data_IF_510169361921
#
_entry.id   IF_510169361921
#
_cell.length_a   1.000
_cell.length_b   1.000
_cell.length_c   1.000
_cell.angle_alpha   90.00
_cell.angle_beta   90.00
_cell.angle_gamma   90.00
#
_symmetry.space_group_name_H-M   'P 1'
#
loop_
_entity.id
_entity.type
_entity.pdbx_description
1 polymer ?
#
# COMPACT_ATOMS: atom_id res chain seq x y z
N UNK A 1 -4.76 9.60 -14.20
CA UNK A 1 -4.73 9.17 -13.04
C UNK A 1 -6.39 8.96 -12.90
N UNK A 2 -7.16 7.62 -13.22
CA UNK A 2 -8.16 7.39 -13.02
C UNK A 2 -8.24 7.12 -11.33
N UNK A 3 -8.86 7.17 -10.79
CA UNK A 3 -9.32 6.62 -8.50
C UNK A 3 -10.60 6.40 -8.80
N UNK A 4 -11.49 6.84 -9.51
CA UNK A 4 -12.81 6.52 -8.72
C UNK A 4 -12.71 4.92 -8.93
N UNK A 5 -13.52 4.40 -7.63
CA UNK A 5 -14.01 2.76 -7.47
C UNK A 5 -12.30 2.05 -7.33
N UNK A 6 -11.20 3.35 -6.89
CA UNK A 6 -9.98 2.56 -6.62
C UNK A 6 -9.48 2.48 -5.06
N UNK A 7 -8.42 1.96 -4.23
CA UNK A 7 -8.75 1.86 -2.88
C UNK A 7 -7.43 2.79 -3.23
N UNK A 8 -7.95 3.64 -2.14
CA UNK A 8 -6.59 4.40 -1.48
C UNK A 8 -5.26 4.20 -1.76
N UNK A 9 -4.96 3.12 -1.43
CA UNK A 9 -3.12 2.48 -1.84
C UNK A 9 -3.14 2.58 -3.74
N UNK A 10 -3.94 1.95 -4.33
CA UNK A 10 -3.76 2.26 -5.47
C UNK A 10 -3.62 3.09 -6.10
N UNK A 11 -4.25 4.39 -5.82
CA UNK A 11 -4.06 5.95 -6.17
C UNK A 11 -2.62 6.65 -5.48
N UNK A 12 -2.38 6.12 -3.85
CA UNK A 12 -1.25 6.66 -3.67
C UNK A 12 0.44 5.68 -4.08
N UNK A 13 -0.23 4.82 -4.49
CA UNK A 13 0.93 3.78 -4.96
C UNK A 13 1.70 4.42 -6.56
N UNK A 14 0.10 4.54 -7.89
CA UNK A 14 0.44 4.98 -8.84
C UNK A 14 0.88 6.60 -8.56
N UNK A 15 0.37 7.32 -8.01
CA UNK A 15 0.40 8.44 -8.01
C UNK A 15 1.53 9.07 -7.22
N UNK A 16 2.57 8.42 -6.59
CA UNK A 16 4.03 8.53 -6.02
C UNK A 16 4.90 7.76 -7.17
N UNK A 17 4.51 6.62 -7.73
CA UNK A 17 5.49 6.41 -8.97
C UNK A 17 5.53 7.30 -10.14
N UNK A 18 4.36 8.24 -10.46
CA UNK A 18 4.57 9.25 -11.02
C UNK A 18 4.95 10.53 -10.43
N UNK A 19 5.31 10.69 -9.54
CA UNK A 19 5.75 11.64 -8.70
C UNK A 19 7.50 11.69 -8.52
N UNK A 20 7.56 10.57 -8.29
CA UNK A 20 9.20 10.28 -8.03
C UNK A 20 9.94 10.08 -9.66
N UNK A 21 9.04 9.70 -10.99
CA UNK A 21 9.74 9.53 -11.71
C UNK A 21 9.78 11.34 -12.76
N UNK A 22 9.03 12.56 -11.98
CA UNK A 22 8.91 13.33 -12.70
C UNK A 22 10.44 14.32 -11.87
N UNK A 23 10.05 14.19 -10.69
CA UNK A 23 11.00 14.37 -9.75
C UNK A 23 12.43 14.27 -10.17
N UNK A 24 12.78 12.69 -10.78
CA UNK A 24 13.88 12.15 -11.19
C UNK A 24 14.43 13.06 -12.60
N UNK A 25 13.11 13.09 -13.40
CA UNK A 25 12.97 13.90 -14.66
C UNK A 25 13.85 14.97 -14.24
N UNK A 26 12.93 16.53 -13.53
CA UNK A 26 13.38 17.74 -13.05
C UNK A 26 14.84 17.40 -12.70
N UNK A 27 15.52 16.60 -11.69
CA UNK A 27 16.84 16.81 -11.51
C UNK A 27 17.82 16.22 -12.57
N UNK A 28 17.50 14.90 -13.25
CA UNK A 28 18.69 14.33 -13.69
C UNK A 28 18.70 14.46 -15.28
N UNK A 29 17.70 14.78 -16.21
CA UNK A 29 17.55 15.45 -17.55
C UNK A 29 18.75 16.19 -17.55
N UNK A 30 19.18 15.95 -19.38
CA UNK A 30 20.62 16.86 -19.51
C UNK A 30 21.57 15.88 -18.78
N UNK A 31 22.04 15.04 -18.02
CA UNK A 31 23.05 14.70 -17.11
C UNK A 31 23.42 13.52 -18.03
N UNK A 32 24.92 12.92 -18.08
CA UNK A 32 25.42 11.83 -18.58
C UNK A 32 24.65 10.98 -17.66
N UNK A 33 24.58 9.86 -19.03
CA UNK A 33 23.79 8.59 -18.30
C UNK A 33 22.35 8.41 -17.58
N UNK A 34 21.99 9.64 -17.51
CA UNK A 34 20.49 10.15 -17.06
C UNK A 34 19.12 9.20 -17.79
N UNK A 35 19.66 8.66 -18.94
CA UNK A 35 18.20 7.45 -19.26
C UNK A 35 18.48 6.48 -19.23
N UNK A 36 19.51 5.91 -18.74
CA UNK A 36 20.22 4.29 -18.11
C UNK A 36 19.67 4.46 -17.13
N UNK A 37 19.98 5.49 -16.04
CA UNK A 37 19.23 5.55 -14.67
C UNK A 37 17.98 5.84 -14.64
N UNK A 38 17.37 6.28 -15.51
CA UNK A 38 15.49 6.17 -16.17
C UNK A 38 14.70 4.88 -16.31
N UNK A 39 15.81 4.42 -17.04
CA UNK A 39 15.37 2.66 -17.31
C UNK A 39 15.08 2.04 -16.11
N UNK A 40 16.10 2.12 -15.62
CA UNK A 40 16.45 1.15 -14.24
C UNK A 40 15.40 1.96 -13.15
N UNK A 41 15.27 3.10 -12.75
CA UNK A 41 13.70 3.58 -12.32
C UNK A 41 12.58 3.46 -12.20
N UNK A 42 12.34 3.26 -13.51
CA UNK A 42 10.75 2.54 -14.43
C UNK A 42 10.70 1.45 -14.49
N UNK A 43 12.10 0.53 -14.30
CA UNK A 43 11.70 -0.82 -14.04
C UNK A 43 11.04 -1.27 -12.25
N UNK A 44 11.78 -0.57 -11.87
CA UNK A 44 11.32 -0.30 -10.40
C UNK A 44 9.90 -0.01 -9.91
N UNK A 45 9.76 1.27 -10.75
CA UNK A 45 8.04 1.59 -10.62
C UNK A 45 7.47 0.79 -10.79
N UNK A 46 7.19 0.24 -12.21
CA UNK A 46 6.47 -0.45 -12.89
C UNK A 46 6.24 -1.65 -11.93
N UNK A 47 7.36 -2.53 -11.17
CA UNK A 47 7.33 -3.71 -10.47
C UNK A 47 6.10 -2.94 -9.15
N UNK A 48 6.52 -1.92 -8.59
CA UNK A 48 5.65 -1.22 -7.55
C UNK A 48 4.66 -0.90 -8.05
N UNK A 49 4.16 -0.15 -8.91
CA UNK A 49 2.39 -0.28 -9.72
C UNK A 49 1.77 -1.71 -9.88
N UNK A 50 2.70 -2.70 -10.33
CA UNK A 50 2.19 -4.02 -10.22
C UNK A 50 1.72 -4.89 -9.41
N UNK A 51 2.02 -4.39 -7.99
CA UNK A 51 1.41 -5.22 -7.07
C UNK A 51 0.52 -4.28 -6.61
N UNK A 52 -0.29 -3.09 -6.88
CA UNK A 52 -1.60 -2.75 -6.85
C UNK A 52 -2.44 -3.19 -7.67
N UNK A 53 -3.77 -3.15 -7.27
CA UNK A 53 -5.03 -3.10 -8.31
C UNK A 53 -4.69 -3.14 -9.91
N UNK A 54 -4.77 -3.73 -10.91
CA UNK A 54 -4.32 -3.96 -12.71
C UNK A 54 -5.39 -4.96 -13.45
N UNK A 55 -4.90 -4.47 -14.31
CA UNK A 55 -5.13 -5.27 -15.39
C UNK A 55 -4.38 -5.57 -16.38
N UNK A 56 -3.07 -5.56 -16.11
CA UNK A 56 -2.17 -5.49 -17.06
C UNK A 56 -1.90 -3.87 -17.73
N UNK A 57 -0.84 -3.55 -18.26
CA UNK A 57 -0.39 -2.28 -18.66
C UNK A 57 0.01 -2.28 -20.44
N UNK A 58 -0.36 -1.16 -20.90
CA UNK A 58 -0.62 -0.63 -22.16
C UNK A 58 -0.09 1.12 -22.09
N UNK A 59 0.73 1.16 -23.77
CA UNK A 59 0.81 2.77 -23.42
C UNK A 59 -0.25 3.39 -23.81
N UNK A 60 -1.53 2.47 -23.71
CA UNK A 60 -2.65 3.21 -24.10
C UNK A 60 -2.44 4.08 -26.41
N UNK A 61 -3.47 4.95 -26.00
CA UNK A 61 -3.43 5.78 -27.67
C UNK A 61 -1.84 6.54 -27.42
N UNK A 62 -0.67 6.58 -26.60
CA UNK A 62 0.17 7.11 -26.34
C UNK A 62 0.98 7.56 -27.88
N UNK A 63 1.12 6.42 -28.50
CA UNK A 63 1.86 5.47 -30.10
C UNK A 63 0.70 5.68 -31.03
N UNK A 64 -0.19 6.09 -30.94
CA UNK A 64 -1.24 6.33 -31.95
C UNK A 64 -2.48 5.26 -31.40
N UNK A 65 -3.06 4.39 -32.29
CA UNK A 65 -4.50 3.39 -32.06
C UNK A 65 -3.78 1.80 -31.50
N UNK A 66 -3.40 1.58 -30.63
CA UNK A 66 -3.21 0.13 -30.04
C UNK A 66 -3.92 -0.99 -30.87
N UNK A 67 -2.98 -1.43 -31.61
CA UNK A 67 -3.55 -3.02 -32.72
C UNK A 67 -2.94 -4.17 -31.60
N UNK A 68 -3.84 -5.18 -30.86
CA UNK A 68 -3.34 -6.14 -30.17
C UNK A 68 -3.22 -6.05 -28.87
N UNK A 69 -3.04 -4.46 -28.11
CA UNK A 69 -3.11 -4.36 -27.15
C UNK A 69 -3.74 -4.54 -26.17
N UNK A 70 -4.87 -5.45 -26.40
CA UNK A 70 -6.18 -5.87 -25.77
C UNK A 70 -5.73 -6.60 -24.22
N UNK A 71 -5.85 -6.29 -23.13
CA UNK A 71 -5.86 -7.20 -22.70
C UNK A 71 -7.05 -8.58 -22.19
N UNK A 72 -6.08 -9.37 -21.75
CA UNK A 72 -6.78 -10.31 -22.31
C UNK A 72 -7.25 -11.24 -20.35
N UNK A 73 -7.09 -10.11 -19.36
CA UNK A 73 -7.21 -10.23 -18.14
C UNK A 73 -8.52 -9.62 -17.60
N UNK A 74 -9.62 -10.65 -17.02
CA UNK A 74 -10.97 -10.47 -17.27
C UNK A 74 -10.87 -9.98 -15.69
N UNK A 75 -9.77 -10.18 -15.33
CA UNK A 75 -9.32 -9.53 -13.80
C UNK A 75 -8.86 -8.79 -13.10
N UNK A 76 -8.44 -8.74 -11.89
CA UNK A 76 -7.03 -8.15 -11.14
C UNK A 76 -6.01 -8.95 -11.29
N UNK A 77 -4.96 -8.33 -11.40
CA UNK A 77 -3.59 -9.35 -11.91
C UNK A 77 -2.62 -8.71 -10.67
N UNK A 78 -3.03 -8.27 -10.05
CA UNK A 78 -1.70 -7.52 -9.07
C UNK A 78 -1.42 -8.80 -8.25
N UNK A 79 -0.34 -8.91 -7.76
CA UNK A 79 0.87 -10.00 -7.35
C UNK A 79 0.49 -9.96 -5.92
N UNK A 80 -0.12 -8.12 -5.45
CA UNK A 80 -0.28 -8.55 -3.70
C UNK A 80 -1.67 -8.34 -3.26
N UNK A 81 -2.07 -9.15 -2.03
CA UNK A 81 -3.36 -9.32 -2.10
C UNK A 81 -3.62 -8.48 -0.62
N UNK A 82 -4.96 -7.82 -0.47
CA UNK A 82 -5.43 -7.34 1.17
C UNK A 82 -6.28 -8.13 2.00
N UNK A 83 -6.18 -8.76 2.83
CA UNK A 83 -6.98 -9.48 3.73
C UNK A 83 -7.10 -8.61 4.64
N UNK A 84 -8.49 -8.31 4.71
CA UNK A 84 -9.29 -7.81 6.07
C UNK A 84 -8.66 -8.13 7.06
N UNK A 85 -8.43 -7.64 8.12
CA UNK A 85 -7.61 -7.58 9.69
C UNK A 85 -9.13 -7.42 10.83
N UNK A 86 -9.05 -6.01 10.39
CA UNK A 86 -10.17 -5.80 11.36
C UNK A 86 -10.14 -3.50 11.46
N UNK A 87 -10.57 -3.15 12.41
CA UNK A 87 -10.63 -1.89 12.57
C UNK A 87 -9.93 -1.53 13.89
N UNK A 88 -9.34 -0.44 13.76
CA UNK A 88 -9.03 0.49 15.05
C UNK A 88 -9.83 1.29 16.05
N UNK A 89 -9.84 0.87 17.73
CA UNK A 89 -10.91 1.07 18.04
C UNK A 89 -10.29 2.60 18.50
N UNK A 90 -8.75 2.71 18.97
CA UNK A 90 -8.41 3.81 19.81
C UNK A 90 -7.46 4.34 19.24
N UNK A 91 -6.42 5.31 19.20
CA UNK A 91 -5.35 5.49 19.26
C UNK A 91 -4.90 6.46 20.47
N UNK A 92 -3.39 6.03 21.23
CA UNK A 92 -3.22 6.43 22.31
C UNK A 92 -2.20 7.42 21.90
N UNK A 93 -2.01 8.69 21.86
CA UNK A 93 -1.23 9.73 21.08
C UNK A 93 0.58 9.58 21.73
N UNK A 94 0.28 9.46 23.69
CA UNK A 94 1.41 9.78 23.90
C UNK A 94 2.59 8.59 23.76
N UNK A 95 1.82 7.21 23.61
CA UNK A 95 2.85 6.01 23.59
C UNK A 95 2.73 5.92 21.74
N UNK A 96 2.41 6.38 20.82
CA UNK A 96 2.26 6.28 19.53
C UNK A 96 1.56 4.94 19.26
N UNK A 97 0.44 4.54 20.03
CA UNK A 97 -0.16 3.27 20.08
C UNK A 97 -1.43 3.05 19.41
N UNK A 98 -1.99 2.11 18.61
CA UNK A 98 -2.98 1.98 17.58
C UNK A 98 -3.50 0.84 18.82
N UNK A 99 -4.87 0.62 19.12
CA UNK A 99 -5.50 -0.42 19.75
C UNK A 99 -6.86 -0.98 18.84
N UNK A 100 -5.94 -1.99 18.65
CA UNK A 100 -6.61 -2.31 17.53
C UNK A 100 -8.23 -3.95 17.30
N UNK A 101 -8.90 -4.18 17.10
CA UNK A 101 -9.88 -4.91 17.43
C UNK A 101 -9.72 -5.92 15.95
N UNK A 102 -9.13 -7.05 16.45
CA UNK A 102 -8.80 -8.05 15.08
C UNK A 102 -10.43 -9.23 14.86
N UNK A 103 -10.93 -8.87 14.00
CA UNK A 103 -12.35 -9.43 13.29
C UNK A 103 -12.25 -10.44 12.24
N UNK A 104 -10.77 -10.73 11.67
CA UNK A 104 -11.25 -11.49 10.48
C UNK A 104 -9.52 -12.07 10.38
N UNK A 105 -9.03 -11.81 9.38
CA UNK A 105 -7.67 -12.33 9.10
C UNK A 105 -6.53 -12.30 10.53
N UNK A 106 -6.27 -13.43 10.75
CA UNK A 106 -4.95 -12.87 11.84
C UNK A 106 -3.49 -12.55 11.34
N UNK A 107 -2.47 -11.87 11.82
CA UNK A 107 -1.38 -11.85 11.74
C UNK A 107 -0.61 -11.32 12.40
N UNK A 108 0.89 -11.96 12.73
CA UNK A 108 2.12 -12.13 13.23
C UNK A 108 3.09 -10.29 13.11
N UNK A 109 3.73 -10.48 14.15
CA UNK A 109 4.86 -9.46 14.33
C UNK A 109 5.73 -9.85 13.15
N UNK A 110 6.00 -8.74 12.49
CA UNK A 110 7.05 -8.91 11.48
C UNK A 110 6.02 -8.75 10.20
N UNK A 111 5.06 -8.96 10.02
CA UNK A 111 3.81 -8.81 8.42
C UNK A 111 3.74 -7.65 8.37
N UNK A 112 3.14 -7.32 7.04
CA UNK A 112 3.38 -5.92 6.78
C UNK A 112 1.68 -5.65 6.84
N UNK A 113 1.24 -4.34 7.32
CA UNK A 113 0.00 -4.06 7.63
C UNK A 113 -0.22 -2.72 6.58
N UNK A 114 -1.35 -2.60 6.30
CA UNK A 114 -2.23 -1.31 6.03
C UNK A 114 -3.58 -0.88 6.98
N UNK A 115 -3.07 0.63 7.38
CA UNK A 115 -3.98 1.51 7.94
C UNK A 115 -4.88 2.29 6.36
N UNK A 116 -6.14 2.54 6.62
CA UNK A 116 -6.93 3.06 5.81
C UNK A 116 -7.97 3.38 6.06
N UNK A 117 -8.04 5.48 6.28
CA UNK A 117 -9.40 5.72 6.69
C UNK A 117 -9.29 7.44 6.54
N UNK A 118 -10.72 7.71 6.52
CA UNK A 118 -10.99 8.77 5.55
C UNK A 118 -10.09 9.91 5.81
N UNK A 119 -9.43 9.79 7.09
CA UNK A 119 -8.83 11.43 7.56
C UNK A 119 -7.69 10.79 7.86
N UNK A 120 -6.98 9.64 8.22
CA UNK A 120 -5.96 9.03 7.87
C UNK A 120 -5.28 8.84 6.68
N UNK A 121 -6.05 8.47 5.61
CA UNK A 121 -5.23 7.91 4.34
C UNK A 121 -5.14 7.18 4.21
N UNK A 122 -4.00 6.06 3.92
CA UNK A 122 -3.42 5.28 3.18
C UNK A 122 -1.82 5.34 4.31
N UNK A 123 -1.27 4.21 4.59
CA UNK A 123 0.56 3.96 4.98
C UNK A 123 0.31 2.59 5.19
N UNK A 124 1.23 2.25 4.94
CA UNK A 124 2.42 0.64 5.55
C UNK A 124 2.81 0.92 6.44
N UNK A 125 3.36 0.03 7.01
CA UNK A 125 3.93 -0.53 8.20
C UNK A 125 4.14 -1.82 8.55
N UNK A 126 5.56 -2.46 8.88
CA UNK A 126 5.20 -3.17 9.16
C UNK A 126 5.28 -3.62 11.27
N UNK A 127 4.35 -4.83 11.76
CA UNK A 127 3.94 -4.57 12.55
C UNK A 127 5.11 -5.41 13.77
N UNK A 128 5.45 -3.91 14.23
CA UNK A 128 7.07 -4.42 14.89
C UNK A 128 6.75 -5.10 16.52
N UNK A 129 5.59 -5.26 16.86
CA UNK A 129 5.44 -6.14 18.30
C UNK A 129 3.88 -5.72 18.32
N UNK A 130 3.40 -7.21 18.90
CA UNK A 130 1.75 -6.86 19.36
C UNK A 130 1.16 -7.23 20.40
N UNK A 131 0.99 -6.38 21.74
CA UNK A 131 0.09 -6.70 23.11
C UNK A 131 -1.05 -7.14 23.12
N UNK A 132 -1.57 -7.99 24.04
CA UNK A 132 -2.65 -7.98 24.24
C UNK A 132 -2.35 -8.08 26.22
N UNK A 133 -3.16 -6.61 26.36
CA UNK A 133 -2.62 -5.85 27.12
C UNK A 133 -1.24 -5.76 28.00
N UNK A 134 -1.04 -6.69 28.90
CA UNK A 134 0.92 -6.46 29.13
C UNK A 134 1.87 -7.73 28.44
N UNK A 135 0.28 -8.94 27.81
CA UNK A 135 1.42 -9.76 27.10
C UNK A 135 1.86 -9.47 25.95
N UNK A 136 3.35 -10.05 25.43
CA UNK A 136 3.49 -9.97 24.42
C UNK A 136 2.97 -10.80 23.05
N UNK A 137 2.53 -11.16 22.07
CA UNK A 137 2.49 -11.67 21.25
C UNK A 137 3.38 -11.85 20.01
N UNK A 138 3.23 -12.86 19.23
CA UNK A 138 4.15 -13.40 18.33
C UNK A 138 2.48 -13.09 16.98
N UNK A 139 1.48 -13.46 17.46
CA UNK A 139 0.40 -13.57 16.42
C UNK A 139 -0.94 -13.00 17.03
N UNK A 140 -1.71 -12.08 16.75
CA UNK A 140 -3.05 -12.02 16.83
C UNK A 140 -4.16 -12.36 15.95
N UNK A 141 -4.65 -13.02 16.64
CA UNK A 141 -6.11 -13.83 15.96
C UNK A 141 -7.74 -13.33 15.86
N UNK A 142 -8.50 -13.52 14.73
CA UNK A 142 -9.77 -13.07 15.08
C UNK A 142 -10.23 -13.31 16.49
N UNK A 143 -10.90 -12.19 17.26
CA UNK A 143 -12.01 -11.91 18.18
C UNK A 143 -10.82 -11.01 19.12
N UNK A 144 -9.71 -10.73 19.22
CA UNK A 144 -8.49 -10.24 20.12
C UNK A 144 -8.56 -9.00 19.89
N UNK A 145 -8.31 -7.74 20.99
CA UNK A 145 -8.11 -6.37 21.24
C UNK A 145 -7.06 -6.85 21.01
N UNK A 146 -6.41 -5.71 20.53
CA UNK A 146 -4.21 -5.87 20.51
C UNK A 146 -4.07 -3.91 20.32
N UNK A 147 -2.84 -4.20 20.73
CA UNK A 147 -2.16 -2.96 20.51
C UNK A 147 -0.80 -3.41 19.94
N UNK A 148 -0.38 -2.23 18.99
CA UNK A 148 0.39 -1.73 18.70
C UNK A 148 1.51 -0.77 18.11
N UNK A 149 2.43 -0.67 18.14
CA UNK A 149 2.97 0.82 18.18
C UNK A 149 2.66 1.47 16.20
N UNK A 150 2.59 2.77 16.17
CA UNK A 150 2.47 2.85 14.34
C UNK A 150 2.95 4.39 14.53
N UNK A 151 3.60 4.70 13.41
CA UNK A 151 4.52 5.58 12.67
C UNK A 151 4.07 6.58 12.41
N UNK A 152 2.37 6.67 12.40
CA UNK A 152 1.47 7.50 12.06
C UNK A 152 0.14 7.42 13.23
N UNK A 153 -0.80 9.18 12.81
CA UNK A 153 -1.85 9.03 13.73
C UNK A 153 -2.89 8.29 13.18
N UNK A 154 -3.39 7.29 13.45
CA UNK A 154 -4.76 6.48 13.27
C UNK A 154 -5.74 7.25 13.54
N UNK A 155 -6.61 7.05 13.58
CA UNK A 155 -8.43 7.17 14.21
C UNK A 155 -9.16 5.96 13.96
N UNK A 156 -10.13 5.85 15.54
CA UNK A 156 -11.24 5.18 15.18
C UNK A 156 -11.69 4.99 14.15
N UNK A 157 -12.02 3.65 14.03
CA UNK A 157 -12.74 3.06 12.83
C UNK A 157 -12.00 2.81 11.40
N UNK A 158 -10.95 3.31 10.81
CA UNK A 158 -9.74 2.93 10.63
C UNK A 158 -9.39 1.48 10.26
N UNK A 159 -9.87 0.97 8.90
CA UNK A 159 -9.50 -0.39 8.64
C UNK A 159 -8.16 -0.54 8.71
N UNK A 160 -7.85 -1.67 8.66
CA UNK A 160 -6.55 -2.75 9.03
C UNK A 160 -6.35 -4.04 8.09
N UNK A 161 -5.30 -3.87 7.03
CA UNK A 161 -5.25 -4.90 6.30
C UNK A 161 -4.07 -5.53 6.63
N UNK A 162 -3.70 -6.97 6.43
CA UNK A 162 -2.65 -7.79 5.96
C UNK A 162 -2.43 -7.97 4.83
N UNK A 163 -1.24 -7.68 4.00
CA UNK A 163 -0.08 -7.32 3.12
C UNK A 163 -0.15 -9.04 2.61
N UNK A 164 -0.22 -9.61 1.72
CA UNK A 164 0.32 -10.86 1.10
C UNK A 164 0.49 -11.03 -0.34
#
# INVERSE_FOLDING_TARGET
>A
IEGRLRSPESVATVGSAYRRALDFLGRERGRAGWRERLAELKTGLLAEVGRVYNRGFSTGFYHGKPIDEWTHASGNVATQRRHFVGRVLNYYRKAGVAYVEVLDAGFAAGDELIFEGPTTGFFRQVAASLRLEEQVLERAGAGQKITLPVGRQVRAGDKVYLLK
#
